data_IF_030364841831
#
_entry.id   IF_030364841831
#
_cell.length_a   1.000
_cell.length_b   1.000
_cell.length_c   1.000
_cell.angle_alpha   90.00
_cell.angle_beta   90.00
_cell.angle_gamma   90.00
#
_symmetry.space_group_name_H-M   'P 1'
#
loop_
_entity.id
_entity.type
_entity.pdbx_description
1 polymer ?
#
# COMPACT_ATOMS: atom_id res chain seq x y z
N UNK A 1 -3.20 9.07 25.88
CA UNK A 1 -3.23 9.72 25.94
C UNK A 1 -4.87 9.11 25.06
N UNK A 2 -5.87 9.68 25.17
CA UNK A 2 -7.08 9.95 24.25
C UNK A 2 -6.98 10.15 23.22
N UNK A 3 -7.07 10.00 21.78
CA UNK A 3 -7.64 9.91 20.90
C UNK A 3 -8.58 10.64 20.17
N UNK A 4 -8.45 12.06 20.28
CA UNK A 4 -10.03 12.68 19.15
C UNK A 4 -9.71 12.39 17.67
N UNK A 5 -10.91 11.73 17.41
CA UNK A 5 -11.36 11.89 16.27
C UNK A 5 -10.84 13.58 15.56
N UNK A 6 -9.93 14.13 14.37
CA UNK A 6 -10.33 15.39 13.51
C UNK A 6 -11.05 15.62 12.54
N UNK A 7 -11.69 15.99 12.74
CA UNK A 7 -13.05 16.48 11.52
C UNK A 7 -11.76 16.31 10.22
N UNK A 8 -10.78 17.38 10.19
CA UNK A 8 -10.13 17.24 8.87
C UNK A 8 -9.11 16.56 8.34
N UNK A 9 -8.49 15.49 9.28
CA UNK A 9 -8.04 14.34 8.74
C UNK A 9 -8.67 13.23 9.34
N UNK A 10 -9.67 12.94 10.04
CA UNK A 10 -10.47 11.44 10.10
C UNK A 10 -11.60 11.51 9.68
N UNK A 11 -12.50 12.92 9.29
CA UNK A 11 -13.44 12.40 8.87
C UNK A 11 -13.66 13.21 7.31
N UNK A 12 -12.80 14.02 6.63
CA UNK A 12 -13.21 14.61 5.43
C UNK A 12 -11.60 13.93 4.62
N UNK A 13 -12.23 13.39 3.27
CA UNK A 13 -11.66 12.39 2.77
C UNK A 13 -10.88 13.45 1.66
N UNK A 14 -9.27 13.10 1.68
CA UNK A 14 -8.41 13.43 0.77
C UNK A 14 -9.19 14.45 -0.50
N UNK A 15 -8.30 15.29 -1.08
CA UNK A 15 -8.65 16.20 -2.23
C UNK A 15 -8.46 14.80 -3.24
N UNK A 16 -9.64 14.18 -4.26
CA UNK A 16 -9.21 13.44 -5.58
C UNK A 16 -9.72 13.70 -6.80
N UNK A 17 -9.47 13.10 -7.66
CA UNK A 17 -10.32 13.22 -9.05
C UNK A 17 -11.48 12.96 -9.12
N UNK A 18 -11.97 11.74 -8.26
CA UNK A 18 -12.80 11.05 -8.46
C UNK A 18 -12.60 9.73 -9.47
N UNK A 19 -13.26 8.66 -9.57
CA UNK A 19 -14.91 8.60 -9.26
C UNK A 19 -15.28 8.43 -7.74
N UNK A 20 -14.12 7.70 -7.31
CA UNK A 20 -14.57 6.97 -5.61
C UNK A 20 -13.02 7.47 -4.53
N UNK A 21 -13.36 7.32 -3.52
CA UNK A 21 -12.03 7.54 -2.41
C UNK A 21 -11.89 6.15 -2.55
N UNK A 22 -12.63 5.07 -2.23
CA UNK A 22 -12.25 3.53 -2.06
C UNK A 22 -11.57 3.09 -3.31
N UNK A 23 -11.82 3.38 -4.54
CA UNK A 23 -11.48 2.36 -5.84
C UNK A 23 -11.00 3.54 -6.35
N UNK A 24 -10.54 4.48 -6.42
CA UNK A 24 -9.83 5.54 -6.71
C UNK A 24 -8.55 6.11 -6.25
N UNK A 25 -8.69 7.02 -5.12
CA UNK A 25 -7.99 7.72 -4.49
C UNK A 25 -7.18 6.51 -3.45
N UNK A 26 -7.66 5.49 -3.05
CA UNK A 26 -7.03 4.58 -2.18
C UNK A 26 -6.07 3.84 -2.50
N UNK A 27 -6.09 2.99 -3.74
CA UNK A 27 -5.60 2.49 -4.82
C UNK A 27 -4.30 3.62 -5.10
N UNK A 28 -4.47 4.64 -5.58
CA UNK A 28 -3.41 5.32 -5.75
C UNK A 28 -2.39 5.32 -4.25
N UNK A 29 -3.03 5.60 -3.21
CA UNK A 29 -1.83 5.72 -1.79
C UNK A 29 -1.81 4.46 -1.62
N UNK A 30 -2.40 3.26 -1.72
CA UNK A 30 -1.61 1.78 -1.62
C UNK A 30 -0.24 1.94 -2.56
N UNK A 31 -0.26 1.74 -3.98
CA UNK A 31 0.43 2.17 -4.80
C UNK A 31 1.80 3.10 -4.44
N UNK A 32 1.48 4.18 -4.03
CA UNK A 32 2.82 5.39 -3.76
C UNK A 32 3.18 4.79 -2.43
N UNK A 33 2.60 4.15 -1.33
CA UNK A 33 3.09 3.39 -0.19
C UNK A 33 4.00 2.43 -0.16
N UNK A 34 3.39 1.24 -1.16
CA UNK A 34 4.25 0.36 -1.80
C UNK A 34 5.33 0.68 -2.32
N UNK A 35 5.31 1.66 -3.24
CA UNK A 35 6.78 2.26 -3.88
C UNK A 35 7.79 2.48 -3.04
N UNK A 36 7.10 3.41 -1.82
CA UNK A 36 7.81 3.67 -0.83
C UNK A 36 8.52 3.14 -0.17
N UNK A 37 8.35 1.60 -0.20
CA UNK A 37 9.20 0.22 0.35
C UNK A 37 9.52 -0.01 -0.14
N UNK A 38 9.55 -0.07 -1.56
CA UNK A 38 10.71 -0.87 -2.72
C UNK A 38 11.93 0.28 -3.07
N UNK A 39 12.96 -0.65 -3.03
CA UNK A 39 14.29 -0.52 -3.16
C UNK A 39 14.44 -0.59 -4.77
N UNK A 40 14.97 0.97 -5.50
CA UNK A 40 14.79 1.09 -7.17
C UNK A 40 13.52 1.51 -7.31
N UNK A 41 13.53 1.82 -9.12
CA UNK A 41 12.02 2.07 -9.62
C UNK A 41 11.39 0.64 -9.71
N UNK A 42 10.09 0.87 -9.84
CA UNK A 42 9.24 -0.39 -10.03
C UNK A 42 9.15 -0.74 -11.11
N UNK A 43 9.34 -2.23 -11.62
CA UNK A 43 9.58 -2.72 -13.16
C UNK A 43 8.40 -3.59 -13.69
N UNK A 44 8.00 -4.36 -12.25
CA UNK A 44 6.84 -5.27 -12.57
C UNK A 44 5.56 -5.17 -11.23
N UNK A 45 4.49 -5.20 -11.54
CA UNK A 45 3.55 -4.76 -10.35
C UNK A 45 2.79 -6.15 -10.88
N UNK A 46 2.26 -6.94 -9.87
CA UNK A 46 1.26 -7.94 -9.96
C UNK A 46 0.12 -7.75 -8.88
N UNK A 47 -0.88 -7.40 -9.18
CA UNK A 47 -1.85 -6.91 -7.86
C UNK A 47 -3.15 -8.17 -8.17
N UNK A 48 -3.64 -8.66 -6.95
CA UNK A 48 -4.57 -10.14 -7.03
C UNK A 48 -5.59 -9.24 -5.92
N UNK A 49 -6.62 -9.59 -6.40
CA UNK A 49 -7.70 -9.00 -5.35
C UNK A 49 -9.15 -10.60 -5.34
N UNK A 50 -9.82 -10.09 -4.42
CA UNK A 50 -11.00 -11.14 -4.43
C UNK A 50 -11.94 -11.56 -5.13
N UNK A 51 -12.52 -11.96 -5.90
CA UNK A 51 -13.38 -12.89 -7.03
C UNK A 51 -15.19 -12.32 -5.97
N UNK A 52 -14.81 -12.48 -4.75
CA UNK A 52 -16.36 -12.08 -3.93
C UNK A 52 -15.98 -11.00 -3.61
N UNK A 53 -14.87 -9.63 -3.24
CA UNK A 53 -14.87 -8.65 -3.15
C UNK A 53 -15.61 -7.40 -3.97
N UNK A 54 -15.03 -5.76 -3.25
CA UNK A 54 -15.47 -4.87 -4.10
C UNK A 54 -15.06 -4.43 -4.99
N UNK A 55 -13.50 -4.67 -4.66
CA UNK A 55 -12.99 -4.62 -6.25
C UNK A 55 -13.55 -5.37 -7.60
N UNK A 56 -14.07 -6.41 -7.75
CA UNK A 56 -14.81 -7.22 -8.52
C UNK A 56 -15.16 -6.57 -9.29
N UNK A 57 -16.28 -6.36 -9.38
CA UNK A 57 -17.78 -5.33 -9.53
C UNK A 57 -17.79 -3.76 -9.92
N UNK A 58 -16.18 -3.47 -9.45
CA UNK A 58 -16.06 -2.01 -9.71
C UNK A 58 -14.66 -1.73 -10.41
N UNK A 59 -13.84 -2.68 -10.49
CA UNK A 59 -12.38 -2.22 -10.85
C UNK A 59 -12.31 -1.69 -12.10
N UNK A 60 -12.70 -1.20 -12.94
CA UNK A 60 -11.92 -0.64 -13.86
C UNK A 60 -13.44 0.54 -14.07
N UNK A 61 -14.14 0.22 -13.62
CA UNK A 61 -15.68 1.21 -13.66
C UNK A 61 -15.80 2.26 -12.87
N UNK A 62 -14.30 1.87 -12.14
CA UNK A 62 -14.27 3.29 -10.70
C UNK A 62 -12.62 3.68 -10.71
N UNK A 63 -11.89 3.41 -11.62
CA UNK A 63 -10.57 3.43 -11.77
C UNK A 63 -9.82 3.05 -10.64
N UNK A 64 -9.78 1.99 -10.36
CA UNK A 64 -9.03 1.42 -9.46
C UNK A 64 -7.57 0.89 -9.75
N UNK A 65 -7.69 0.21 -11.17
CA UNK A 65 -6.61 -0.07 -11.90
C UNK A 65 -5.62 1.33 -12.53
N UNK A 66 -6.12 2.38 -12.61
CA UNK A 66 -5.86 3.60 -12.88
C UNK A 66 -5.31 4.01 -11.37
N UNK A 67 -5.61 4.04 -10.42
CA UNK A 67 -5.53 4.48 -9.20
C UNK A 67 -3.92 3.08 -8.76
N UNK A 68 -3.88 2.19 -8.88
CA UNK A 68 -2.34 1.39 -8.66
C UNK A 68 -1.44 1.98 -9.49
N UNK A 69 -1.85 1.91 -11.07
CA UNK A 69 -0.69 2.22 -11.73
C UNK A 69 -0.02 3.64 -11.80
N UNK A 70 -1.23 5.09 -11.27
CA UNK A 70 -0.47 6.34 -11.28
C UNK A 70 -0.15 6.34 -9.92
N UNK A 71 -0.28 6.03 -8.59
CA UNK A 71 0.62 5.36 -7.22
C UNK A 71 1.64 4.84 -7.84
N UNK A 72 2.13 4.15 -8.37
CA UNK A 72 3.27 3.76 -7.97
C UNK A 72 4.18 4.11 -8.75
N UNK A 73 3.26 4.76 -10.11
CA UNK A 73 4.20 5.41 -11.19
C UNK A 73 4.51 6.74 -10.91
N UNK A 74 3.92 7.18 -9.34
CA UNK A 74 4.44 8.32 -8.30
C UNK A 74 4.06 9.78 -9.31
N UNK A 75 2.59 9.64 -9.68
CA UNK A 75 2.00 10.74 -10.46
C UNK A 75 1.79 11.63 -9.66
N UNK A 76 0.92 12.63 -9.72
CA UNK A 76 0.95 13.91 -8.90
C UNK A 76 -0.88 13.30 -8.93
N UNK A 77 -1.61 13.22 -7.72
CA UNK A 77 -2.62 12.29 -7.52
C UNK A 77 -4.05 13.52 -8.49
N UNK A 78 -3.60 14.96 -8.48
CA UNK A 78 -4.54 15.81 -8.49
C UNK A 78 -4.35 16.53 -9.92
N UNK A 79 -3.48 16.38 -10.65
CA UNK A 79 -2.55 17.05 -11.68
C UNK A 79 -2.79 16.16 -13.05
N UNK A 80 -2.39 14.69 -12.75
CA UNK A 80 -2.26 13.94 -13.71
C UNK A 80 -3.41 12.97 -13.87
N UNK A 81 -3.63 12.99 -15.42
CA UNK A 81 -4.47 12.94 -16.52
C UNK A 81 -4.34 11.20 -16.37
N UNK A 82 -5.80 10.83 -15.24
CA UNK A 82 -5.72 9.34 -14.98
C UNK A 82 -6.35 8.36 -16.91
N UNK A 83 -6.40 8.77 -17.89
CA UNK A 83 -6.43 7.71 -19.04
C UNK A 83 -5.09 7.75 -19.72
N UNK A 84 -3.90 8.76 -19.03
CA UNK A 84 -2.48 8.07 -19.46
C UNK A 84 -1.71 7.26 -18.65
N UNK A 85 -2.17 6.57 -17.79
CA UNK A 85 -1.42 5.63 -16.43
C UNK A 85 -1.15 4.30 -17.34
N UNK A 86 -2.09 3.82 -18.30
CA UNK A 86 -1.51 2.74 -19.07
C UNK A 86 -0.28 2.81 -19.96
N UNK A 87 -0.51 3.84 -20.28
CA UNK A 87 0.87 4.43 -22.38
C UNK A 87 1.90 4.80 -21.32
N UNK A 88 1.64 5.44 -19.88
CA UNK A 88 2.63 5.86 -18.97
C UNK A 88 3.70 4.59 -18.35
N UNK A 89 2.63 4.33 -17.76
CA UNK A 89 3.33 2.33 -17.86
C UNK A 89 4.26 2.33 -19.00
N UNK A 90 3.77 1.83 -19.91
CA UNK A 90 4.30 1.28 -21.07
C UNK A 90 5.68 1.99 -21.08
N UNK A 91 5.22 3.09 -21.43
CA UNK A 91 6.70 4.19 -21.77
C UNK A 91 7.47 4.32 -21.26
N UNK A 92 7.26 4.16 -19.29
CA UNK A 92 8.11 4.26 -18.60
C UNK A 92 8.34 2.44 -18.30
N UNK A 93 8.16 1.60 -18.87
CA UNK A 93 8.74 0.55 -18.61
C UNK A 93 8.35 -0.64 -17.13
N UNK A 94 7.50 -0.15 -16.80
CA UNK A 94 6.19 -0.98 -15.67
C UNK A 94 5.76 -1.95 -16.57
N UNK A 95 5.46 -2.83 -16.64
CA UNK A 95 4.90 -3.71 -16.65
C UNK A 95 3.63 -4.39 -15.22
N UNK A 96 2.48 -4.84 -15.69
CA UNK A 96 1.47 -4.90 -14.65
C UNK A 96 0.52 -6.08 -15.01
N UNK A 97 -0.02 -6.76 -13.80
CA UNK A 97 -1.17 -7.52 -14.21
C UNK A 97 -2.26 -7.48 -12.97
N UNK A 98 -3.05 -7.72 -12.97
CA UNK A 98 -4.24 -7.79 -12.02
C UNK A 98 -4.98 -9.08 -12.59
N UNK A 99 -4.96 -9.64 -11.13
CA UNK A 99 -5.67 -10.64 -11.26
C UNK A 99 -7.01 -10.94 -9.71
N UNK A 100 -7.67 -11.55 -10.14
CA UNK A 100 -9.27 -11.84 -9.41
C UNK A 100 -9.23 -13.57 -8.97
N UNK A 101 -8.83 -13.83 -7.79
CA UNK A 101 -8.92 -14.86 -7.23
C UNK A 101 -9.44 -15.55 -5.74
N UNK A 102 -9.48 -16.16 -5.40
CA UNK A 102 -10.18 -17.03 -4.57
C UNK A 102 -9.05 -17.15 -3.00
N UNK A 103 -8.09 -16.76 -3.05
CA UNK A 103 -7.21 -16.84 -2.36
C UNK A 103 -6.95 -15.92 -1.13
N UNK A 104 -7.43 -14.24 -2.22
CA UNK A 104 -7.69 -12.76 -1.34
C UNK A 104 -8.95 -12.91 -0.35
N UNK A 105 -9.26 -13.36 0.49
CA UNK A 105 -10.47 -13.15 1.33
C UNK A 105 -11.46 -11.80 0.57
N UNK A 106 -12.74 -12.11 0.58
CA UNK A 106 -14.08 -11.46 0.23
C UNK A 106 -14.29 -9.85 1.41
N UNK A 107 -13.52 -10.45 2.61
CA UNK A 107 -13.45 -9.38 3.30
C UNK A 107 -12.15 -9.33 4.16
N UNK A 108 -11.69 -7.61 4.27
CA UNK A 108 -12.10 -6.64 3.61
C UNK A 108 -12.77 -6.42 2.41
N UNK A 109 -13.43 -6.11 2.11
CA UNK A 109 -14.40 -5.88 0.58
C UNK A 109 -13.40 -5.21 -0.64
N UNK A 110 -12.44 -4.58 0.15
CA UNK A 110 -11.28 -3.55 -0.74
C UNK A 110 -10.32 -4.00 -0.19
N UNK A 111 -10.12 -5.46 -0.61
CA UNK A 111 -8.62 -6.09 -0.20
C UNK A 111 -7.77 -6.15 -1.70
N UNK A 112 -6.28 -5.78 -1.60
CA UNK A 112 -5.45 -6.23 -2.64
C UNK A 112 -4.59 -6.60 -1.57
N UNK A 113 -3.89 -8.23 -2.84
CA UNK A 113 -2.14 -8.06 -2.50
C UNK A 113 -1.52 -7.44 -3.54
N UNK A 114 -0.70 -6.75 -3.27
CA UNK A 114 0.28 -6.46 -4.33
C UNK A 114 1.72 -7.43 -4.29
N UNK A 115 2.62 -7.13 -5.23
CA UNK A 115 3.96 -7.67 -5.84
C UNK A 115 4.64 -6.58 -6.39
N UNK A 116 5.65 -6.07 -5.62
CA UNK A 116 6.26 -5.47 -6.95
C UNK A 116 7.58 -5.79 -6.94
N UNK A 117 8.03 -5.52 -8.33
CA UNK A 117 9.49 -5.97 -8.25
C UNK A 117 10.44 -4.84 -8.82
N UNK A 118 11.86 -4.11 -8.42
CA UNK A 118 12.36 -2.94 -8.97
C UNK A 118 12.99 -3.77 -10.16
N UNK A 119 13.41 -2.65 -10.72
CA UNK A 119 14.50 -2.53 -11.81
C UNK A 119 15.72 -2.70 -11.35
N UNK A 120 15.94 -2.90 -10.20
CA UNK A 120 17.42 -3.75 -9.64
C UNK A 120 17.30 -4.92 -9.08
N UNK A 121 16.17 -5.36 -9.61
CA UNK A 121 15.72 -7.10 -8.78
C UNK A 121 15.19 -6.72 -7.34
N UNK A 122 14.98 -6.06 -6.79
CA UNK A 122 14.14 -6.05 -5.07
C UNK A 122 12.74 -6.17 -5.19
N UNK A 123 12.20 -7.06 -3.99
CA UNK A 123 10.97 -7.80 -4.99
C UNK A 123 10.25 -7.25 -2.87
N UNK A 124 8.92 -7.12 -2.95
CA UNK A 124 8.46 -6.02 -2.36
C UNK A 124 6.97 -7.39 -2.42
N UNK A 125 6.15 -7.67 -0.99
CA UNK A 125 5.08 -7.88 -1.13
C UNK A 125 4.15 -7.16 0.14
N UNK A 126 2.87 -6.71 -0.48
CA UNK A 126 2.27 -6.32 0.47
C UNK A 126 0.43 -6.77 0.47
N UNK A 127 -0.03 -6.71 1.75
CA UNK A 127 -1.44 -6.91 2.15
C UNK A 127 -1.83 -5.61 2.08
N UNK A 128 -2.60 -4.82 1.38
CA UNK A 128 -3.17 -3.86 1.36
C UNK A 128 -4.82 -3.51 1.88
N UNK A 129 -5.17 -2.39 2.33
CA UNK A 129 -7.05 -2.70 2.38
C UNK A 129 -7.45 -1.31 2.28
N UNK A 130 -8.10 -0.54 1.58
CA UNK A 130 -8.99 0.51 1.70
C UNK A 130 -10.06 0.25 2.81
N UNK A 131 -10.63 1.14 3.54
CA UNK A 131 -11.56 0.98 4.17
C UNK A 131 -12.52 2.31 3.83
N UNK A 132 -12.80 2.74 3.07
CA UNK A 132 -13.60 3.69 2.59
C UNK A 132 -12.95 5.04 2.97
N UNK A 133 -13.79 6.10 2.06
CA UNK A 133 -13.22 7.66 2.21
C UNK A 133 -12.12 7.99 1.79
N UNK A 134 -11.08 6.77 1.20
CA UNK A 134 -9.58 7.10 1.10
C UNK A 134 -9.00 7.00 2.22
N UNK A 135 -9.48 6.58 3.04
CA UNK A 135 -8.27 5.77 4.31
C UNK A 135 -8.08 4.19 3.97
N UNK A 136 -6.63 4.07 3.98
CA UNK A 136 -6.06 2.72 3.48
C UNK A 136 -5.21 2.28 5.10
N UNK A 137 -4.84 1.02 5.20
CA UNK A 137 -3.37 0.15 5.63
C UNK A 137 -2.99 -0.63 4.99
N UNK A 138 -1.86 -1.08 5.42
CA UNK A 138 -0.96 -2.27 4.71
C UNK A 138 -1.32 -3.33 6.04
N UNK A 139 -1.64 -4.27 5.74
CA UNK A 139 -1.95 -5.61 6.99
C UNK A 139 -0.18 -6.51 6.65
N UNK A 140 0.04 -6.64 5.85
CA UNK A 140 1.26 -7.46 6.24
C UNK A 140 2.53 -6.62 4.91
N UNK A 141 3.58 -6.78 5.57
CA UNK A 141 4.72 -6.94 4.58
C UNK A 141 5.75 -7.70 4.75
N UNK A 142 6.06 -8.32 3.37
CA UNK A 142 6.68 -9.59 2.92
C UNK A 142 6.38 -10.86 3.74
N UNK A 143 5.13 -10.93 4.46
CA UNK A 143 4.84 -12.01 5.63
C UNK A 143 4.74 -11.55 6.69
N UNK A 144 5.29 -10.40 7.30
CA UNK A 144 4.97 -10.14 8.50
C UNK A 144 3.95 -9.11 8.60
N UNK A 145 3.28 -9.59 9.92
CA UNK A 145 1.98 -8.86 10.23
C UNK A 145 2.65 -7.31 10.49
N UNK A 146 1.49 -6.03 10.07
CA UNK A 146 2.25 -4.92 10.44
C UNK A 146 0.79 -4.14 10.48
N UNK A 147 0.32 -2.75 10.74
CA UNK A 147 -0.30 -1.73 10.58
C UNK A 147 0.60 -0.46 10.27
N UNK A 148 0.44 -0.34 9.14
CA UNK A 148 0.48 0.66 7.80
C UNK A 148 -0.52 2.01 7.87
N UNK A 149 -0.70 2.79 8.02
CA UNK A 149 -2.14 3.63 7.43
C UNK A 149 -1.87 4.94 6.95
N UNK A 150 -0.48 5.25 6.65
CA UNK A 150 -0.18 6.31 6.19
C UNK A 150 -0.54 7.58 6.50
N UNK A 151 -0.77 8.09 7.65
CA UNK A 151 -0.90 8.55 8.95
C UNK A 151 0.04 9.22 9.38
N UNK A 152 1.47 8.56 9.10
CA UNK A 152 2.48 9.24 9.87
C UNK A 152 3.48 9.06 8.91
N UNK A 153 4.65 9.53 9.63
CA UNK A 153 6.11 9.26 8.70
C UNK A 153 6.63 7.75 9.37
N UNK A 154 6.73 6.81 8.75
CA UNK A 154 6.87 5.20 9.13
C UNK A 154 8.64 5.52 8.69
N UNK A 155 9.38 4.72 9.87
CA UNK A 155 10.62 4.00 9.77
C UNK A 155 10.33 2.56 9.96
N UNK A 156 10.79 1.96 8.66
CA UNK A 156 10.47 0.22 8.99
C UNK A 156 12.29 -0.35 8.69
N UNK A 157 12.26 -1.13 9.62
CA UNK A 157 13.71 -1.59 9.86
C UNK A 157 13.47 -2.83 9.59
N UNK A 158 13.91 -3.85 8.82
CA UNK A 158 13.60 -4.91 8.78
C UNK A 158 15.19 -5.79 9.45
N UNK A 159 15.51 -6.40 10.17
CA UNK A 159 16.21 -7.60 11.05
C UNK A 159 16.21 -8.60 11.05
N UNK A 160 17.57 -9.64 11.56
CA UNK A 160 17.11 -10.60 12.47
C UNK A 160 16.31 -10.94 13.53
N UNK A 161 15.86 -11.46 13.84
CA UNK A 161 15.07 -11.56 14.94
C UNK A 161 15.90 -11.57 16.53
N UNK A 162 17.25 -12.03 16.38
CA UNK A 162 17.76 -12.35 17.07
C UNK A 162 19.04 -10.87 17.75
N UNK A 163 18.96 -9.58 16.56
CA UNK A 163 19.29 -8.25 16.83
C UNK A 163 18.11 -7.25 17.17
N UNK A 164 16.99 -7.66 17.19
CA UNK A 164 16.04 -6.88 17.24
C UNK A 164 15.82 -6.16 17.96
N UNK A 165 15.78 -6.83 19.15
CA UNK A 165 16.41 -6.06 20.78
C UNK A 165 17.29 -5.20 21.11
N UNK A 166 18.61 -5.28 20.48
CA UNK A 166 19.34 -4.43 20.76
C UNK A 166 19.33 -2.91 19.77
N UNK A 167 18.29 -3.37 18.63
CA UNK A 167 17.97 -2.12 18.03
C UNK A 167 16.49 -1.63 18.49
N UNK A 168 15.38 -2.28 18.89
CA UNK A 168 14.41 -1.58 20.22
C UNK A 168 15.06 -0.54 21.16
N UNK A 169 16.31 -0.93 21.84
CA UNK A 169 16.74 -0.39 23.12
C UNK A 169 17.13 1.09 22.64
N UNK A 170 17.47 1.20 21.49
CA UNK A 170 17.77 2.50 20.83
C UNK A 170 17.24 3.81 20.15
N UNK A 171 15.30 2.90 20.28
CA UNK A 171 14.34 3.85 19.56
C UNK A 171 13.86 4.50 20.78
N UNK A 172 13.68 5.81 20.76
CA UNK A 172 12.94 6.31 21.75
C UNK A 172 11.41 6.85 21.31
N UNK A 173 10.78 6.35 19.50
CA UNK A 173 9.54 6.94 19.51
C UNK A 173 8.72 5.74 19.35
N UNK A 174 7.32 5.83 19.40
CA UNK A 174 6.41 4.83 19.33
C UNK A 174 6.59 3.77 18.16
N UNK A 175 7.06 3.17 18.30
CA UNK A 175 7.28 1.24 17.37
C UNK A 175 6.49 0.11 17.98
N UNK A 176 6.33 -0.61 16.73
CA UNK A 176 5.86 -1.91 17.18
C UNK A 176 7.13 -2.90 16.30
N UNK A 177 7.07 -4.37 16.60
CA UNK A 177 7.79 -5.41 16.65
C UNK A 177 7.10 -6.42 16.30
N UNK A 178 6.98 -7.40 14.94
CA UNK A 178 6.47 -8.12 14.68
C UNK A 178 7.45 -9.02 14.32
N UNK A 179 7.34 -10.15 13.92
CA UNK A 179 8.16 -11.62 13.63
C UNK A 179 7.36 -12.43 12.34
N UNK A 180 8.16 -12.75 11.40
CA UNK A 180 7.97 -13.70 10.31
C UNK A 180 8.01 -15.16 10.69
N UNK A 181 8.15 -15.53 11.92
CA UNK A 181 8.27 -16.90 12.61
C UNK A 181 9.41 -17.74 12.37
N UNK A 182 10.51 -17.29 10.74
CA UNK A 182 11.47 -17.82 10.56
C UNK A 182 12.94 -16.81 10.54
N UNK A 183 13.16 -15.98 11.81
CA UNK A 183 13.91 -15.68 12.20
C UNK A 183 13.94 -14.17 11.70
N UNK A 184 13.17 -13.43 10.78
CA UNK A 184 13.14 -11.71 10.85
C UNK A 184 12.17 -11.66 11.48
N UNK A 185 12.68 -10.12 12.42
CA UNK A 185 11.98 -9.25 12.88
C UNK A 185 11.69 -7.63 11.90
N UNK A 186 10.60 -7.17 11.30
CA UNK A 186 9.98 -6.01 11.51
C UNK A 186 9.70 -5.10 12.51
N UNK A 187 11.02 -3.71 12.83
CA UNK A 187 10.73 -2.95 13.49
C UNK A 187 9.65 -1.44 12.62
N UNK A 188 8.77 -1.39 12.88
CA UNK A 188 7.68 0.01 12.76
C UNK A 188 7.68 0.81 13.47
N UNK A 189 8.90 1.97 13.29
CA UNK A 189 8.93 3.17 13.83
C UNK A 189 7.66 4.17 13.49
N UNK A 190 7.00 5.13 14.30
CA UNK A 190 5.99 6.39 13.73
C UNK A 190 6.43 7.33 14.49
N UNK A 191 6.37 7.96 13.63
CA UNK A 191 6.44 9.63 14.09
C UNK A 191 5.91 10.42 13.54
N UNK A 192 5.18 12.01 13.86
CA UNK A 192 4.12 12.82 13.47
C UNK A 192 5.10 14.04 12.47
#
# INVERSE_FOLDING_TARGET
MKFYPSIFNDCLSPIYPGPSSSNTAAPYRLGIMATDMLDGKPAHMYCEMSKSGGYFATFYGLHSDKGFLVGVLRKDMLTYDYERAYADAESEGLTYEFDFTDNVPAMPSEAAWMSLTSNTGDKLFVKTVSLGGGEIYIDNLDGIKTYIDGKYYYLLVRVSTKNASDIEKRIDLPYTCAEDGRGMSLITVRSR
#
